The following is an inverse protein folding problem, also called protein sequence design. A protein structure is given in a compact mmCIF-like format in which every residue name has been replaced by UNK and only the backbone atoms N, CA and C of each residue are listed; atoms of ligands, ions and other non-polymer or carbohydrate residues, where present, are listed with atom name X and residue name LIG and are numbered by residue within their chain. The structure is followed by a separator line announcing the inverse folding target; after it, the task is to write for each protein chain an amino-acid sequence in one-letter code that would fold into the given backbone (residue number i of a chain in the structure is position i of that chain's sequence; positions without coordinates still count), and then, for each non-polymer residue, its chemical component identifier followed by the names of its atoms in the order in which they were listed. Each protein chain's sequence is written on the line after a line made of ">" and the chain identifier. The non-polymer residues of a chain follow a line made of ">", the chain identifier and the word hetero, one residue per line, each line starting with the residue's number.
data_IF_455187900271
#
_entry.id   IF_455187900271
#
_cell.length_a   1.000
_cell.length_b   1.000
_cell.length_c   1.000
_cell.angle_alpha   90.00
_cell.angle_beta   90.00
_cell.angle_gamma   90.00
#
_symmetry.space_group_name_H-M   'P 1'
#
loop_
_entity.id
_entity.type
_entity.pdbx_description
1 polymer ?
#
# COMPACT_ATOMS: atom_id res chain seq x y z
N UNK A 1 4.44 -4.05 -15.35
CA UNK A 1 3.80 -4.23 -16.70
C UNK A 1 4.51 -3.37 -17.73
N UNK A 2 4.06 -3.78 -18.94
CA UNK A 2 4.95 -2.50 -19.90
C UNK A 2 3.77 -2.37 -20.25
N UNK A 3 3.62 -0.81 -20.69
CA UNK A 3 2.62 0.14 -21.45
C UNK A 3 3.11 1.12 -22.37
N UNK A 4 2.16 1.53 -22.79
CA UNK A 4 2.42 3.63 -23.81
C UNK A 4 1.72 4.68 -22.43
N UNK A 5 2.55 5.16 -21.72
CA UNK A 5 1.80 6.34 -21.11
C UNK A 5 1.24 7.39 -21.26
N UNK A 6 1.69 7.38 -22.95
CA UNK A 6 0.91 8.43 -23.77
C UNK A 6 -0.85 8.16 -24.13
N UNK A 7 -0.90 7.22 -24.03
CA UNK A 7 -1.83 6.24 -24.46
C UNK A 7 -3.09 6.57 -22.49
N UNK A 8 -4.14 7.24 -22.52
CA UNK A 8 -4.65 7.93 -22.12
C UNK A 8 -5.79 6.20 -21.35
N UNK A 9 -6.40 5.30 -22.07
CA UNK A 9 -7.13 4.13 -22.44
C UNK A 9 -6.57 2.61 -21.49
N UNK A 10 -4.97 2.94 -22.38
CA UNK A 10 -4.12 2.15 -22.44
C UNK A 10 -3.51 2.12 -20.66
N UNK A 11 -2.92 3.61 -20.24
CA UNK A 11 -3.39 4.29 -18.39
C UNK A 11 -4.25 3.41 -17.47
N UNK A 12 -5.53 3.60 -18.34
CA UNK A 12 -6.63 3.33 -17.26
C UNK A 12 -6.26 1.51 -17.16
N UNK A 13 -6.53 1.31 -17.84
CA UNK A 13 -6.56 -0.33 -17.95
C UNK A 13 -5.67 -1.15 -16.87
N UNK A 14 -4.22 -0.34 -17.12
CA UNK A 14 -3.01 -0.74 -16.34
C UNK A 14 -3.14 -0.27 -15.34
N UNK A 15 -3.64 0.68 -14.96
CA UNK A 15 -3.94 0.77 -13.12
C UNK A 15 -5.15 -0.68 -12.99
N UNK A 16 -6.41 -0.49 -13.07
CA UNK A 16 -7.47 -1.26 -13.35
C UNK A 16 -6.46 -2.41 -12.75
N UNK A 17 -5.52 -3.32 -13.78
CA UNK A 17 -5.31 -4.85 -13.84
C UNK A 17 -4.54 -4.70 -12.94
N UNK A 18 -3.19 -3.42 -12.48
CA UNK A 18 -2.79 -3.02 -11.25
C UNK A 18 -3.36 -3.55 -10.27
N UNK A 19 -3.83 -3.28 -9.83
CA UNK A 19 -5.22 -2.57 -8.53
C UNK A 19 -5.62 -4.30 -8.43
N UNK A 20 -6.22 -4.91 -9.42
CA UNK A 20 -7.03 -6.44 -9.44
C UNK A 20 -5.99 -7.35 -9.17
N UNK A 21 -5.06 -7.37 -9.37
CA UNK A 21 -3.72 -8.41 -9.48
C UNK A 21 -3.07 -8.34 -7.49
N UNK A 22 -3.26 -6.41 -7.02
CA UNK A 22 -2.51 -6.48 -5.70
C UNK A 22 -3.61 -7.02 -4.73
N UNK A 23 -5.05 -7.08 -5.36
CA UNK A 23 -6.40 -7.63 -4.26
C UNK A 23 -5.79 -8.82 -4.59
N UNK A 24 -5.98 -9.84 -5.28
CA UNK A 24 -6.32 -10.87 -5.37
C UNK A 24 -4.71 -11.50 -4.65
N UNK A 25 -3.50 -10.89 -4.66
CA UNK A 25 -2.27 -11.02 -4.24
C UNK A 25 -2.31 -11.70 -3.08
N UNK A 26 -3.41 -10.40 -2.21
CA UNK A 26 -3.55 -10.23 -0.63
C UNK A 26 -4.19 -11.28 -0.26
N UNK A 27 -5.71 -11.94 -1.31
CA UNK A 27 -6.46 -12.87 -0.86
C UNK A 27 -5.99 -14.08 -1.27
N UNK A 28 -4.74 -14.14 -1.92
CA UNK A 28 -3.95 -15.69 -2.29
C UNK A 28 -3.12 -15.60 -0.89
N UNK A 29 -2.71 -14.94 0.17
CA UNK A 29 -1.82 -14.64 1.27
C UNK A 29 -0.37 -14.10 1.04
N UNK A 30 -0.85 -13.84 -0.15
CA UNK A 30 0.77 -13.25 -0.47
C UNK A 30 1.04 -12.21 0.04
N UNK A 31 2.44 -11.19 0.16
CA UNK A 31 2.82 -10.06 0.30
C UNK A 31 3.25 -9.02 -0.66
N UNK A 32 3.33 -7.74 -0.50
CA UNK A 32 3.89 -6.87 -1.30
C UNK A 32 5.61 -6.90 -0.72
N UNK A 33 6.50 -6.92 -1.89
CA UNK A 33 8.03 -6.93 -1.39
C UNK A 33 8.37 -5.40 -1.24
N UNK A 34 7.92 -4.54 -2.20
CA UNK A 34 7.94 -3.66 -2.72
C UNK A 34 6.76 -2.73 -3.14
N UNK A 35 5.91 -2.48 -2.29
CA UNK A 35 4.52 -1.87 -1.87
C UNK A 35 4.56 -0.27 -2.37
N UNK A 36 3.41 0.27 -3.34
CA UNK A 36 3.23 1.77 -3.99
C UNK A 36 2.66 1.89 -2.57
N UNK A 37 2.58 3.32 -2.58
CA UNK A 37 1.16 4.11 -1.34
C UNK A 37 0.09 3.52 -1.16
N UNK A 38 -0.42 2.94 -2.96
CA UNK A 38 -1.98 2.53 -2.49
C UNK A 38 -1.63 0.94 -1.94
N UNK A 39 -0.81 0.18 -1.65
CA UNK A 39 -0.60 -0.86 -1.65
C UNK A 39 -0.09 -1.31 -0.55
N UNK A 40 0.36 -0.29 0.25
CA UNK A 40 0.68 -0.04 1.19
C UNK A 40 -0.87 -0.12 2.39
N UNK A 41 -1.53 0.36 1.89
CA UNK A 41 -2.66 0.68 2.44
C UNK A 41 -3.90 -0.26 2.34
N UNK A 42 -3.82 -0.73 1.14
CA UNK A 42 -4.63 -1.87 1.08
C UNK A 42 -3.71 -3.10 2.18
N UNK A 43 -2.38 -3.29 2.32
CA UNK A 43 -1.87 -4.53 3.27
C UNK A 43 -1.74 -3.84 4.93
N UNK A 44 -2.33 -2.71 4.56
CA UNK A 44 -2.64 -1.95 6.29
C UNK A 44 -4.44 -2.70 6.61
N UNK A 45 -5.23 -2.51 5.73
CA UNK A 45 -6.96 -2.48 5.73
C UNK A 45 -6.84 -4.50 5.97
N UNK A 46 -5.81 -5.15 5.37
CA UNK A 46 -5.41 -6.48 5.78
C UNK A 46 -4.71 -6.60 6.72
N UNK A 47 -4.20 -5.99 7.40
CA UNK A 47 -2.95 -6.45 8.27
C UNK A 47 -3.73 -7.36 9.72
N UNK A 48 -3.03 -7.67 10.06
CA UNK A 48 -3.69 -8.37 11.62
C UNK A 48 -3.53 -6.90 12.09
N UNK A 49 -4.46 -6.94 13.29
CA UNK A 49 -4.69 -5.97 14.27
C UNK A 49 -3.61 -5.48 15.34
N UNK A 50 -3.06 -6.44 15.91
CA UNK A 50 -2.32 -6.75 16.53
C UNK A 50 -1.08 -6.22 16.36
N UNK A 51 -0.17 -6.35 14.82
CA UNK A 51 0.55 -5.86 14.47
C UNK A 51 0.58 -4.29 13.58
N UNK A 52 -0.81 -4.45 13.50
CA UNK A 52 -1.05 -2.44 13.32
C UNK A 52 -1.02 -1.77 14.17
N UNK A 53 -1.54 -2.24 15.78
CA UNK A 53 -1.19 -1.65 16.56
C UNK A 53 0.22 -1.25 17.45
N UNK A 54 1.15 -2.57 17.24
CA UNK A 54 2.65 -2.19 17.42
C UNK A 54 3.43 -1.09 16.22
N UNK A 55 3.09 -0.54 15.15
CA UNK A 55 3.35 0.15 14.47
C UNK A 55 2.97 1.35 14.52
N UNK A 56 1.74 1.35 15.01
CA UNK A 56 0.45 2.79 15.53
C UNK A 56 1.65 3.40 16.43
N UNK A 57 2.09 2.43 17.50
CA UNK A 57 2.82 2.70 18.65
C UNK A 57 4.07 2.98 18.49
N UNK A 58 4.90 2.40 17.76
CA UNK A 58 6.45 2.86 17.46
C UNK A 58 6.08 3.90 16.72
N UNK A 59 5.85 4.21 15.87
CA UNK A 59 5.04 5.90 15.03
C UNK A 59 5.10 6.92 16.25
N UNK A 60 4.40 6.68 16.75
CA UNK A 60 3.38 7.85 17.77
C UNK A 60 4.74 8.15 18.95
N UNK A 61 5.18 7.29 19.10
CA UNK A 61 6.43 7.51 20.15
C UNK A 61 7.29 7.82 19.46
N UNK A 62 7.90 7.77 17.80
CA UNK A 62 9.35 8.22 17.49
C UNK A 62 9.15 9.46 16.99
N UNK A 63 7.87 9.26 15.91
CA UNK A 63 7.57 10.31 15.57
C UNK A 63 6.08 11.59 15.84
N UNK A 64 6.34 11.54 16.71
CA UNK A 64 5.17 12.42 17.37
C UNK A 64 4.55 13.70 16.57
N UNK A 65 5.90 14.03 15.93
CA UNK A 65 5.39 15.39 15.18
C UNK A 65 4.67 15.17 13.52
N UNK A 66 4.93 13.51 13.19
CA UNK A 66 4.37 13.08 11.94
C UNK A 66 5.21 13.81 10.86
N UNK A 67 6.96 14.10 11.15
CA UNK A 67 7.03 14.90 9.82
C UNK A 67 8.31 13.48 9.18
N UNK A 68 8.33 12.63 9.87
CA UNK A 68 9.32 11.62 8.78
C UNK A 68 8.08 10.68 7.81
N UNK A 69 8.66 11.05 6.63
CA UNK A 69 8.08 10.42 5.70
C UNK A 69 6.88 10.01 5.75
N UNK A 70 5.85 11.19 5.86
CA UNK A 70 4.28 11.25 6.04
C UNK A 70 3.59 10.70 4.53
N UNK A 71 2.70 9.85 4.69
CA UNK A 71 2.07 8.85 3.73
C UNK A 71 2.84 7.51 3.34
N UNK A 72 3.86 7.14 3.86
CA UNK A 72 4.14 5.73 3.54
C UNK A 72 4.03 4.93 4.71
N UNK A 73 4.13 3.98 4.64
CA UNK A 73 3.29 3.15 5.85
C UNK A 73 2.50 3.65 6.68
N UNK A 74 1.38 4.71 6.27
CA UNK A 74 0.87 5.51 7.38
C UNK A 74 -0.08 4.60 7.90
N UNK A 75 0.01 4.67 9.30
CA UNK A 75 -0.60 3.70 10.27
C UNK A 75 -1.78 5.19 10.79
N UNK A 76 -2.97 5.92 10.31
CA UNK A 76 -3.86 6.68 10.92
C UNK A 76 -4.69 6.01 11.93
#
# INVERSE_FOLDING_TARGET
>A
VIFNRADPDMMDRTRKALHEVSEFALEAGGVFWKATVDEQQMAIEKMDPNTLGIMKMIKENLDPNGIMNPGNWEVI
#
